data_IF_734927010294
#
_entry.id   IF_734927010294
#
_cell.length_a   1.000
_cell.length_b   1.000
_cell.length_c   1.000
_cell.angle_alpha   90.00
_cell.angle_beta   90.00
_cell.angle_gamma   90.00
#
_symmetry.space_group_name_H-M   'P 1'
#
loop_
_entity.id
_entity.type
_entity.pdbx_description
1 polymer ?
#
# COMPACT_ATOMS: atom_id res chain seq x y z
N UNK A 1 -14.20 30.16 -5.36
CA UNK A 1 -12.79 30.64 -5.79
C UNK A 1 -12.67 29.04 -6.28
N UNK A 2 -11.87 28.80 -7.03
CA UNK A 2 -10.82 27.32 -7.73
C UNK A 2 -10.43 27.02 -6.46
N UNK A 3 -10.42 26.03 -5.58
CA UNK A 3 -9.25 25.52 -5.38
C UNK A 3 -8.16 25.14 -5.90
N UNK A 4 -7.26 25.45 -6.50
CA UNK A 4 -6.27 24.83 -7.00
C UNK A 4 -5.52 24.29 -6.00
N UNK A 5 -5.75 22.58 -5.85
CA UNK A 5 -5.51 21.55 -5.45
C UNK A 5 -4.28 21.62 -6.02
N UNK A 6 -2.86 21.98 -5.50
CA UNK A 6 -1.52 21.82 -6.27
C UNK A 6 -1.29 19.95 -5.95
N UNK A 7 -1.29 19.50 -7.35
CA UNK A 7 -1.08 18.09 -7.58
C UNK A 7 -0.25 17.88 -6.19
N UNK A 8 -0.99 16.58 -5.81
CA UNK A 8 0.01 16.38 -4.32
C UNK A 8 1.26 15.12 -5.47
N UNK A 9 2.28 15.42 -4.88
CA UNK A 9 3.06 14.12 -5.65
C UNK A 9 2.83 13.28 -5.94
N UNK A 10 1.79 12.61 -4.92
CA UNK A 10 0.94 11.22 -4.77
C UNK A 10 0.25 10.90 -6.21
N UNK A 11 -0.38 12.07 -6.72
CA UNK A 11 -1.21 11.84 -7.79
C UNK A 11 -1.29 11.46 -9.15
N UNK A 12 0.74 12.01 -9.28
CA UNK A 12 1.10 11.61 -10.86
C UNK A 12 2.24 9.76 -10.57
N UNK A 13 2.10 9.52 -8.92
CA UNK A 13 2.68 8.29 -8.76
C UNK A 13 2.14 6.95 -9.52
N UNK A 14 3.22 5.28 -9.41
CA UNK A 14 2.30 4.66 -9.80
C UNK A 14 1.45 4.01 -8.95
N UNK A 15 0.13 3.05 -9.20
CA UNK A 15 -0.72 2.51 -8.42
C UNK A 15 0.07 2.03 -7.36
N UNK A 16 0.93 1.06 -7.71
CA UNK A 16 1.52 0.25 -6.67
C UNK A 16 2.26 1.85 -5.65
N UNK A 17 3.01 2.62 -5.77
CA UNK A 17 3.57 3.14 -4.95
C UNK A 17 2.22 4.09 -4.21
N UNK A 18 1.20 4.49 -4.70
CA UNK A 18 -0.08 5.11 -4.07
C UNK A 18 -0.45 4.22 -2.93
N UNK A 19 -0.42 2.46 -3.42
CA UNK A 19 -1.13 1.72 -2.63
C UNK A 19 -0.09 1.50 -1.46
N UNK A 20 0.95 1.61 -1.48
CA UNK A 20 1.95 1.18 -0.62
C UNK A 20 2.03 2.62 0.50
N UNK A 21 1.99 3.48 0.30
CA UNK A 21 1.57 4.90 1.08
C UNK A 21 0.35 4.63 1.63
N UNK A 22 -0.76 4.71 1.11
CA UNK A 22 -2.09 4.47 1.78
C UNK A 22 -1.98 2.98 3.06
N UNK A 23 -1.14 2.34 2.52
CA UNK A 23 -0.92 0.87 3.21
C UNK A 23 0.26 1.43 4.77
N UNK A 24 1.18 2.48 4.50
CA UNK A 24 1.76 2.40 5.49
C UNK A 24 1.53 3.91 6.64
N UNK A 25 0.42 4.60 6.11
CA UNK A 25 -0.60 5.05 6.54
C UNK A 25 -1.48 4.66 7.01
N UNK A 26 -1.94 3.86 6.91
CA UNK A 26 -3.28 2.49 7.57
C UNK A 26 -2.82 2.07 8.63
N UNK A 27 -1.38 1.40 8.91
CA UNK A 27 -0.08 0.98 10.00
C UNK A 27 -0.01 1.19 10.48
N UNK A 28 0.86 3.20 10.25
CA UNK A 28 0.93 3.74 11.42
C UNK A 28 -0.26 4.09 12.07
N UNK A 29 -1.08 4.83 11.72
CA UNK A 29 -2.44 5.18 12.27
C UNK A 29 -3.43 4.14 13.60
N UNK A 30 -2.80 3.38 13.07
CA UNK A 30 -3.19 1.97 14.00
C UNK A 30 -2.44 1.13 15.01
N UNK A 31 -1.23 2.02 15.25
CA UNK A 31 -0.07 1.79 15.92
C UNK A 31 0.64 0.69 15.45
N UNK A 32 0.40 0.02 14.89
CA UNK A 32 0.96 -1.50 14.61
C UNK A 32 2.79 -0.88 14.50
N UNK A 33 3.20 -2.52 15.23
CA UNK A 33 4.72 -2.35 15.28
C UNK A 33 4.93 -2.62 13.84
N UNK A 34 6.10 -2.21 13.32
CA UNK A 34 6.46 -2.62 11.97
C UNK A 34 6.95 -3.88 11.74
N UNK A 35 7.48 -4.68 12.69
CA UNK A 35 7.76 -5.92 12.28
C UNK A 35 6.73 -7.04 12.51
N UNK A 36 5.93 -6.66 13.48
CA UNK A 36 4.31 -7.43 12.83
C UNK A 36 3.95 -7.06 11.24
N UNK A 37 3.81 -5.79 11.16
CA UNK A 37 3.34 -4.96 9.89
C UNK A 37 4.32 -6.06 8.84
N UNK A 38 5.59 -6.12 8.78
CA UNK A 38 6.82 -7.09 8.03
C UNK A 38 6.44 -8.58 7.99
N UNK A 39 5.66 -8.58 8.78
CA UNK A 39 5.17 -10.48 9.10
C UNK A 39 3.72 -10.21 8.40
N UNK A 40 3.16 -9.70 8.43
CA UNK A 40 1.54 -9.60 8.16
C UNK A 40 2.22 -9.03 6.45
N UNK A 41 2.69 -7.98 5.76
CA UNK A 41 2.88 -8.09 4.73
C UNK A 41 3.49 -9.31 3.53
N UNK A 42 4.40 -10.03 4.33
CA UNK A 42 4.91 -11.37 3.33
C UNK A 42 3.53 -11.91 3.25
N UNK A 43 2.89 -12.48 4.06
CA UNK A 43 1.60 -13.07 4.21
C UNK A 43 1.04 -13.09 2.89
N UNK A 44 0.12 -11.54 3.28
CA UNK A 44 -0.26 -10.62 2.06
C UNK A 44 0.46 -11.14 0.79
N UNK A 45 1.63 -10.97 0.76
CA UNK A 45 2.39 -10.97 -0.50
C UNK A 45 2.41 -12.69 -1.03
N UNK A 46 2.41 -13.21 -0.68
CA UNK A 46 2.11 -14.89 -0.39
C UNK A 46 1.10 -15.02 -1.20
N UNK A 47 -0.14 -14.73 -0.55
CA UNK A 47 -1.28 -14.85 -0.95
C UNK A 47 -1.67 -14.57 -2.48
N UNK A 48 -1.17 -12.81 -2.49
CA UNK A 48 -1.06 -12.67 -3.87
C UNK A 48 -0.55 -13.02 -5.07
N UNK A 49 0.65 -13.65 -4.63
CA UNK A 49 1.41 -14.06 -5.66
C UNK A 49 1.26 -16.02 -5.88
N UNK A 50 0.32 -16.13 -4.81
CA UNK A 50 -0.93 -17.43 -5.21
C UNK A 50 -1.74 -17.27 -5.87
N UNK A 51 -2.70 -16.59 -6.25
CA UNK A 51 -3.57 -16.12 -6.65
C UNK A 51 -3.09 -15.48 -8.71
N UNK A 52 -2.14 -15.02 -8.54
CA UNK A 52 -1.37 -14.34 -9.27
C UNK A 52 -0.60 -16.00 -10.32
N UNK A 53 -0.22 -17.20 -9.59
CA UNK A 53 0.25 -18.10 -9.84
C UNK A 53 -1.22 -18.91 -11.21
N UNK A 54 -0.37 -19.33 -12.41
CA UNK A 54 -1.87 -19.41 -13.40
C UNK A 54 -2.17 -21.03 -12.72
N UNK A 55 -3.45 -21.36 -12.21
CA UNK A 55 -4.12 -22.36 -12.05
C UNK A 55 -3.81 -23.31 -13.83
N UNK A 56 -2.66 -24.00 -13.05
CA UNK A 56 -2.45 -25.11 -14.03
C UNK A 56 -3.32 -26.29 -14.18
#
# INVERSE_FOLDING_TARGET
MMTDKAPSPLDDAPEEVKLAVDLIYLLESNEIDPQVAVAALEIVQQDLQSKLAPSS
#
